data_IF_528395517178
#
_entry.id   IF_528395517178
#
_cell.length_a   1.000
_cell.length_b   1.000
_cell.length_c   1.000
_cell.angle_alpha   90.00
_cell.angle_beta   90.00
_cell.angle_gamma   90.00
#
_symmetry.space_group_name_H-M   'P 1'
#
loop_
_entity.id
_entity.type
_entity.pdbx_description
1 polymer ?
#
# COMPACT_ATOMS: atom_id res chain seq x y z
N UNK A 1 0.75 -12.94 -14.34
CA UNK A 1 1.05 -12.55 -13.04
C UNK A 1 2.38 -12.40 -13.07
N UNK A 2 2.85 -13.49 -12.48
CA UNK A 2 4.56 -13.23 -12.56
C UNK A 2 5.19 -12.51 -13.80
N UNK A 3 5.33 -13.05 -14.74
CA UNK A 3 5.91 -12.07 -15.96
C UNK A 3 5.48 -10.49 -15.61
N UNK A 4 4.02 -10.40 -15.45
CA UNK A 4 3.93 -8.81 -15.58
C UNK A 4 4.19 -7.86 -14.70
N UNK A 5 4.29 -8.85 -13.59
CA UNK A 5 4.99 -8.15 -11.79
C UNK A 5 6.70 -7.82 -12.11
N UNK A 6 7.22 -8.70 -13.09
CA UNK A 6 8.60 -9.33 -12.65
C UNK A 6 9.36 -8.66 -11.51
N UNK A 7 10.05 -8.02 -11.06
CA UNK A 7 11.21 -7.86 -9.81
C UNK A 7 10.76 -6.52 -9.02
N UNK A 8 9.42 -5.76 -10.00
CA UNK A 8 9.33 -4.23 -9.36
C UNK A 8 8.59 -4.98 -8.33
N UNK A 9 9.01 -3.32 -7.19
CA UNK A 9 7.86 -3.64 -5.93
C UNK A 9 6.99 -3.62 -5.80
N UNK A 10 6.40 -4.17 -5.00
CA UNK A 10 4.90 -4.21 -4.81
C UNK A 10 4.01 -3.30 -3.53
N UNK A 11 3.44 -2.73 -4.13
CA UNK A 11 2.91 -1.21 -3.29
C UNK A 11 1.39 -2.09 -2.89
N UNK A 12 1.04 -1.32 -2.16
CA UNK A 12 0.02 -1.71 -1.49
C UNK A 12 -0.58 -1.22 -0.16
N UNK A 13 -1.90 -1.55 0.41
CA UNK A 13 -2.41 -1.54 2.16
C UNK A 13 -2.64 -2.42 2.46
N UNK A 14 -1.83 -3.20 3.93
CA UNK A 14 -1.56 -4.33 4.17
C UNK A 14 -1.35 -5.81 3.38
N UNK A 15 -0.17 -5.24 2.41
CA UNK A 15 -0.02 -6.28 1.51
C UNK A 15 0.80 -7.94 2.31
N UNK A 16 0.82 -7.74 3.47
CA UNK A 16 1.63 -9.04 4.28
C UNK A 16 0.43 -9.70 3.95
N UNK A 17 -0.78 -9.65 3.59
CA UNK A 17 -1.97 -10.69 3.60
C UNK A 17 -1.83 -11.35 2.03
N UNK A 18 -2.05 -10.03 1.54
CA UNK A 18 -2.15 -10.70 -0.02
C UNK A 18 -1.04 -11.53 -0.50
N UNK A 19 0.20 -11.14 0.18
CA UNK A 19 1.58 -11.89 -0.56
C UNK A 19 1.51 -13.24 0.26
N UNK A 20 1.01 -13.19 1.31
CA UNK A 20 0.52 -14.84 1.96
C UNK A 20 0.18 -15.64 1.29
N UNK A 21 -1.57 -14.95 0.68
CA UNK A 21 -2.30 -15.84 0.19
C UNK A 21 -2.15 -15.68 -1.27
N UNK A 22 -1.18 -15.22 -2.35
CA UNK A 22 -0.49 -15.64 -3.49
C UNK A 22 0.57 -16.54 -3.03
N UNK A 23 1.81 -16.15 -2.07
CA UNK A 23 2.62 -17.27 -1.75
C UNK A 23 2.04 -18.84 -1.65
N UNK A 24 1.24 -18.69 -1.04
CA UNK A 24 0.30 -20.42 -1.04
C UNK A 24 -0.14 -20.88 -2.49
N UNK A 25 -0.72 -20.36 -2.94
CA UNK A 25 -0.96 -20.91 -4.47
C UNK A 25 0.68 -21.03 -5.39
N UNK A 26 1.34 -20.01 -5.41
CA UNK A 26 2.44 -19.90 -6.32
C UNK A 26 3.56 -21.37 -5.48
N UNK A 27 3.70 -21.83 -4.46
CA UNK A 27 4.44 -22.70 -3.87
C UNK A 27 3.48 -24.23 -4.31
N UNK A 28 2.02 -24.04 -4.40
CA UNK A 28 1.33 -25.41 -4.94
C UNK A 28 1.90 -25.76 -5.96
N UNK A 29 1.50 -24.85 -7.29
CA UNK A 29 1.89 -24.62 -8.47
C UNK A 29 2.58 -24.98 -9.02
N UNK A 30 3.91 -23.84 -8.78
CA UNK A 30 5.36 -24.05 -9.43
C UNK A 30 6.58 -24.12 -8.16
N UNK A 31 5.99 -24.55 -6.89
CA UNK A 31 7.41 -24.30 -5.73
C UNK A 31 7.88 -22.98 -5.97
N UNK A 32 7.48 -21.98 -5.80
CA UNK A 32 8.26 -20.74 -5.59
C UNK A 32 7.02 -19.62 -4.69
N UNK A 33 7.80 -18.34 -4.24
CA UNK A 33 7.35 -17.68 -3.47
C UNK A 33 7.63 -16.39 -4.37
N UNK A 34 6.95 -15.23 -4.13
CA UNK A 34 7.60 -13.88 -4.11
C UNK A 34 8.77 -13.34 -3.18
N UNK A 35 9.53 -12.27 -3.92
CA UNK A 35 10.62 -12.02 -3.68
C UNK A 35 10.68 -10.87 -3.88
N UNK A 36 9.50 -9.90 -4.34
CA UNK A 36 9.53 -8.40 -4.33
C UNK A 36 9.65 -7.90 -3.57
N UNK A 37 10.45 -6.62 -3.21
CA UNK A 37 10.15 -5.94 -2.36
C UNK A 37 8.79 -5.41 -2.04
N UNK A 38 8.37 -5.04 -0.74
CA UNK A 38 7.03 -4.52 -0.37
C UNK A 38 7.53 -2.53 -0.17
N UNK A 39 6.33 -2.05 -0.84
CA UNK A 39 5.75 -0.48 -0.01
C UNK A 39 4.92 -0.69 0.71
N UNK A 40 4.87 -0.84 1.78
CA UNK A 40 3.26 -0.67 2.57
C UNK A 40 2.88 1.08 2.69
N UNK A 41 1.83 1.36 2.15
CA UNK A 41 1.84 2.69 2.48
C UNK A 41 0.86 2.79 3.64
N UNK A 42 1.10 2.36 4.67
CA UNK A 42 0.42 2.84 6.04
C UNK A 42 1.40 2.97 6.85
N UNK A 43 2.50 2.25 6.27
CA UNK A 43 4.04 2.51 6.69
C UNK A 43 5.25 3.88 6.61
N UNK A 44 4.24 3.96 4.96
CA UNK A 44 4.76 5.03 4.75
C UNK A 44 4.56 6.34 4.81
N UNK A 45 3.13 6.09 4.88
CA UNK A 45 2.22 7.77 5.60
C UNK A 45 2.80 7.54 7.02
N UNK A 46 2.94 6.72 7.85
CA UNK A 46 3.60 6.77 9.66
C UNK A 46 4.56 7.65 9.37
N UNK A 47 5.64 6.96 9.17
CA UNK A 47 6.58 7.54 8.84
C UNK A 47 6.76 9.17 8.35
N UNK A 48 5.97 9.51 7.54
CA UNK A 48 6.49 10.89 6.83
C UNK A 48 5.48 11.26 8.12
N UNK A 49 4.43 11.39 9.08
CA UNK A 49 3.46 12.11 9.74
C UNK A 49 4.52 12.20 11.12
N UNK A 50 5.26 11.11 11.43
CA UNK A 50 5.85 11.21 12.56
C UNK A 50 7.12 12.37 12.29
N UNK A 51 7.85 12.13 11.05
CA UNK A 51 8.95 13.12 11.36
C UNK A 51 8.05 14.66 11.70
N UNK A 52 6.94 15.09 11.41
CA UNK A 52 6.71 16.14 11.52
C UNK A 52 6.05 16.23 12.71
N UNK A 53 5.13 14.99 13.75
CA UNK A 53 4.45 15.42 14.47
C UNK A 53 4.78 14.10 15.50
N UNK A 54 6.43 13.63 16.16
CA UNK A 54 6.71 12.89 16.85
C UNK A 54 5.69 12.03 17.93
N UNK A 55 4.99 12.90 18.47
CA UNK A 55 4.16 12.60 19.72
C UNK A 55 2.47 12.20 19.27
N UNK A 56 1.94 12.17 18.16
CA UNK A 56 0.62 11.98 17.20
C UNK A 56 0.53 10.61 17.27
N UNK A 57 -0.99 10.38 18.04
CA UNK A 57 -1.62 8.85 17.85
C UNK A 57 -1.99 8.96 16.16
N UNK A 58 -1.32 8.94 15.02
CA UNK A 58 -1.46 7.97 14.03
C UNK A 58 -2.60 7.02 13.58
N UNK A 59 -3.79 7.26 13.34
CA UNK A 59 -4.61 6.76 12.84
C UNK A 59 -4.38 5.83 11.28
N UNK A 60 -3.89 4.86 11.11
CA UNK A 60 -3.70 4.10 10.01
C UNK A 60 -4.98 3.32 9.10
N UNK A 61 -5.99 3.62 9.49
CA UNK A 61 -7.34 2.88 8.73
C UNK A 61 -7.02 3.72 7.35
N UNK A 62 -7.51 3.04 6.06
CA UNK A 62 -7.38 3.20 5.12
C UNK A 62 -8.09 4.53 4.36
N UNK A 63 -9.77 4.61 4.95
CA UNK A 63 -10.42 6.10 4.96
C UNK A 63 -9.67 7.16 5.80
N UNK A 64 -8.79 6.89 6.54
CA UNK A 64 -8.42 8.09 7.29
C UNK A 64 -7.23 8.41 6.43
N UNK A 65 -6.72 7.62 6.42
CA UNK A 65 -5.22 7.98 5.13
C UNK A 65 -5.87 8.55 4.17
N UNK A 66 -6.90 8.23 3.29
CA UNK A 66 -7.34 8.58 1.60
C UNK A 66 -7.42 10.01 2.33
N UNK A 67 -8.29 10.35 3.23
CA UNK A 67 -9.14 11.62 3.44
C UNK A 67 -7.80 12.22 3.97
N UNK A 68 -6.91 12.20 4.95
CA UNK A 68 -5.82 12.92 4.92
C UNK A 68 -5.01 13.46 4.00
N UNK A 69 -4.67 12.28 2.71
CA UNK A 69 -4.03 13.00 1.72
C UNK A 69 -4.80 13.35 0.95
N UNK A 70 -6.24 13.82 0.92
CA UNK A 70 -7.06 14.57 -0.06
C UNK A 70 -7.25 13.42 -1.33
N UNK A 71 -7.19 12.36 -1.18
CA UNK A 71 -7.45 11.23 -2.56
C UNK A 71 -8.94 10.74 -1.93
N UNK A 72 -9.66 10.76 -3.50
CA UNK A 72 -10.84 10.34 -3.75
C UNK A 72 -10.70 9.41 -3.88
N UNK A 73 -11.35 8.23 -2.63
CA UNK A 73 -11.49 6.77 -3.15
C UNK A 73 -13.27 6.35 -3.80
N UNK A 74 -13.22 5.97 -5.16
CA UNK A 74 -13.62 5.66 -5.90
C UNK A 74 -13.44 4.00 -6.18
N UNK A 75 -14.63 3.22 -6.16
CA UNK A 75 -14.82 1.82 -6.29
C UNK A 75 -14.03 1.13 -4.66
N UNK A 76 -14.34 1.67 -3.74
CA UNK A 76 -13.96 1.13 -2.10
C UNK A 76 -14.25 -0.30 -2.17
N UNK A 77 -13.93 -1.52 -1.34
CA UNK A 77 -13.69 -2.49 -1.76
C UNK A 77 -14.31 -3.62 -3.05
N UNK A 78 -13.48 -3.33 -3.87
CA UNK A 78 -13.47 -3.65 -5.08
C UNK A 78 -11.58 -3.38 -5.23
N UNK A 79 -10.79 -5.25 -5.75
CA UNK A 79 -9.36 -4.97 -5.86
C UNK A 79 -8.83 -3.85 -6.85
N UNK A 80 -9.47 -3.37 -7.86
CA UNK A 80 -9.01 -2.14 -8.41
C UNK A 80 -8.87 -0.94 -8.06
N UNK A 81 -10.21 -0.65 -7.54
CA UNK A 81 -10.34 0.49 -6.73
C UNK A 81 -9.67 1.20 -5.90
N UNK A 82 -9.45 -0.27 -4.51
CA UNK A 82 -8.74 0.27 -3.73
C UNK A 82 -7.11 0.21 -4.23
N UNK A 83 -6.32 -0.74 -5.39
CA UNK A 83 -5.13 -0.84 -5.83
C UNK A 83 -4.93 1.01 -6.54
N UNK A 84 -6.05 1.29 -7.17
CA UNK A 84 -6.21 2.71 -7.76
C UNK A 84 -5.84 3.34 -6.52
N UNK A 85 -6.31 3.75 -5.40
CA UNK A 85 -6.52 4.64 -4.45
C UNK A 85 -5.38 4.42 -3.47
N UNK A 86 -4.77 3.49 -3.47
CA UNK A 86 -3.01 3.24 -3.05
C UNK A 86 -2.36 4.09 -3.74
N UNK A 87 -2.42 3.70 -5.36
CA UNK A 87 -1.69 4.36 -6.05
C UNK A 87 -1.22 5.86 -5.80
N UNK A 88 -2.67 6.69 -5.72
CA UNK A 88 -3.08 8.02 -5.72
C UNK A 88 -2.23 8.80 -4.22
N UNK A 89 -2.61 7.77 -3.26
CA UNK A 89 -1.76 7.71 -1.80
C UNK A 89 -0.32 8.48 -2.20
N UNK A 90 0.02 6.72 -2.58
CA UNK A 90 1.58 6.44 -2.63
C UNK A 90 1.91 8.25 -3.66
N UNK A 91 1.59 8.03 -4.45
CA UNK A 91 2.15 9.45 -5.50
C UNK A 91 1.96 10.78 -4.57
N UNK A 92 0.87 11.23 -3.94
CA UNK A 92 0.37 12.19 -2.62
C UNK A 92 1.37 12.00 -1.51
N UNK A 93 1.63 11.08 -1.43
CA UNK A 93 3.29 11.18 -0.39
C UNK A 93 4.82 11.12 -1.06
N UNK A 94 4.88 10.86 -2.34
CA UNK A 94 5.95 11.42 -2.97
C UNK A 94 6.18 12.91 -3.19
N UNK A 95 4.89 13.05 -3.97
CA UNK A 95 5.33 14.68 -4.72
C UNK A 95 3.98 15.82 -4.08
N UNK A 96 3.41 15.27 -2.63
CA UNK A 96 2.35 16.18 -2.63
C UNK A 96 2.95 17.14 -1.08
N UNK A 97 2.50 17.56 -0.73
CA UNK A 97 2.43 18.82 0.93
C UNK A 97 2.48 17.75 1.62
N UNK A 98 3.43 17.85 2.81
CA UNK A 98 3.28 17.24 3.99
C UNK A 98 2.38 16.87 4.35
N UNK A 99 1.52 15.28 4.85
CA UNK A 99 0.76 15.26 5.28
C UNK A 99 0.18 15.49 6.44
N UNK A 100 -1.32 16.28 6.84
CA UNK A 100 -1.38 17.12 7.90
C UNK A 100 -2.13 16.32 9.23
#
# INVERSE_FOLDING_TARGET
VLAFIGDRPLLGYYLSFDVAVLNRHLRQLLDRQLHNPSIEISSLYHRKVSRHFPDAHIDLRFDTLARALDVPVSGRHTALGDAQAVALMFMRLLKGPAPK
#
